data_IF_873869711991
#
_entry.id   IF_873869711991
#
_cell.length_a   1.000
_cell.length_b   1.000
_cell.length_c   1.000
_cell.angle_alpha   90.00
_cell.angle_beta   90.00
_cell.angle_gamma   90.00
#
_symmetry.space_group_name_H-M   'P 1'
#
loop_
_entity.id
_entity.type
_entity.pdbx_description
1 polymer ?
#
# COMPACT_ATOMS: atom_id res chain seq x y z
N UNK A 1 11.49 20.65 0.75
CA UNK A 1 10.19 20.02 -0.40
C UNK A 1 10.62 19.09 -1.77
N UNK A 2 10.01 17.88 -1.39
CA UNK A 2 10.27 16.63 -2.52
C UNK A 2 9.34 16.58 -4.01
N UNK A 3 9.91 16.23 -4.62
CA UNK A 3 9.47 15.57 -6.03
C UNK A 3 7.80 14.89 -5.65
N UNK A 4 7.50 15.06 -6.87
CA UNK A 4 5.76 14.74 -6.55
C UNK A 4 5.21 13.77 -7.73
N UNK A 5 4.08 12.51 -7.18
CA UNK A 5 3.47 12.09 -8.42
C UNK A 5 2.19 12.83 -8.51
N UNK A 6 1.98 12.77 -9.64
CA UNK A 6 0.57 13.41 -10.84
C UNK A 6 -0.49 12.47 -10.05
N UNK A 7 -1.26 12.64 -9.49
CA UNK A 7 -2.46 11.86 -8.66
C UNK A 7 -3.60 11.61 -10.02
N UNK A 8 -3.22 12.15 -11.16
CA UNK A 8 -4.08 11.70 -12.53
C UNK A 8 -3.75 10.91 -13.16
N UNK A 9 -2.19 10.54 -13.65
CA UNK A 9 -1.60 10.28 -14.50
C UNK A 9 -0.23 9.40 -13.89
N UNK A 10 -0.12 9.27 -12.72
CA UNK A 10 0.67 8.34 -11.66
C UNK A 10 2.61 8.95 -12.38
N UNK A 11 2.53 9.84 -13.18
CA UNK A 11 3.91 10.66 -13.68
C UNK A 11 4.28 11.52 -12.67
N UNK A 12 6.06 11.00 -12.10
CA UNK A 12 6.61 11.45 -11.93
C UNK A 12 7.27 12.87 -12.10
N UNK A 13 6.96 14.04 -10.91
CA UNK A 13 7.24 15.35 -10.96
C UNK A 13 8.56 15.79 -10.25
N UNK A 14 9.46 17.09 -10.70
CA UNK A 14 10.65 17.59 -10.08
C UNK A 14 9.93 18.33 -9.18
N UNK A 15 10.94 18.64 -8.23
CA UNK A 15 9.94 19.42 -7.02
C UNK A 15 9.87 20.68 -7.08
N UNK A 16 10.14 21.65 -8.54
CA UNK A 16 10.27 22.82 -8.97
C UNK A 16 8.89 22.51 -9.63
N UNK A 17 8.08 21.64 -10.15
CA UNK A 17 7.01 21.45 -11.46
C UNK A 17 6.23 21.99 -10.57
N UNK A 18 5.10 22.74 -11.06
CA UNK A 18 3.86 23.85 -10.33
C UNK A 18 2.82 22.73 -11.55
N UNK A 19 2.86 22.33 -12.48
CA UNK A 19 2.27 20.98 -13.23
C UNK A 19 2.80 20.08 -13.96
N UNK A 20 2.20 19.31 -14.45
CA UNK A 20 2.80 17.96 -14.58
C UNK A 20 3.55 17.78 -15.79
N UNK A 21 4.76 17.33 -15.88
CA UNK A 21 5.47 17.59 -16.86
C UNK A 21 5.41 16.33 -18.09
N UNK A 22 4.44 15.51 -17.88
CA UNK A 22 3.75 14.74 -19.41
C UNK A 22 3.39 15.17 -19.90
N UNK A 23 3.70 15.15 -21.40
CA UNK A 23 2.72 15.78 -21.98
C UNK A 23 1.41 15.21 -22.47
N UNK A 24 0.53 15.70 -22.57
CA UNK A 24 -0.95 15.50 -22.47
C UNK A 24 -1.58 15.93 -21.43
N UNK A 25 -0.56 15.66 -19.98
CA UNK A 25 -0.92 15.91 -18.79
C UNK A 25 -1.22 17.18 -17.80
N UNK A 26 -2.05 18.03 -17.89
CA UNK A 26 -2.30 19.02 -17.06
C UNK A 26 -1.83 19.22 -15.79
N UNK A 27 -2.28 18.44 -15.35
CA UNK A 27 -2.86 18.15 -13.87
C UNK A 27 -1.61 19.39 -12.61
N UNK A 28 -2.08 20.23 -12.36
CA UNK A 28 -1.84 21.42 -11.19
C UNK A 28 -1.20 20.14 -10.16
N UNK A 29 0.16 20.98 -9.45
CA UNK A 29 0.85 20.42 -8.13
C UNK A 29 -0.24 20.80 -7.30
N UNK A 30 -0.83 19.52 -6.65
CA UNK A 30 -1.63 19.66 -5.25
C UNK A 30 -0.88 20.72 -4.16
N UNK A 31 -2.27 21.47 -4.11
CA UNK A 31 -1.97 22.64 -2.60
C UNK A 31 -2.04 21.98 -1.42
N UNK A 32 -1.19 21.13 -0.42
CA UNK A 32 -0.74 20.72 0.93
C UNK A 32 -0.28 18.99 0.58
N UNK A 33 0.23 18.73 -0.12
CA UNK A 33 0.30 17.34 -0.63
C UNK A 33 1.42 16.86 -0.47
N UNK A 34 2.37 16.63 0.23
CA UNK A 34 3.17 15.63 0.63
C UNK A 34 2.67 14.34 0.92
N UNK A 35 1.93 14.32 -0.32
CA UNK A 35 1.18 12.73 -0.05
C UNK A 35 1.93 11.57 0.02
N UNK A 36 1.88 10.81 0.88
CA UNK A 36 2.13 9.32 1.26
C UNK A 36 1.53 8.66 -0.23
N UNK A 37 2.33 8.04 -0.97
CA UNK A 37 1.77 7.58 -1.95
C UNK A 37 1.59 6.43 -1.54
N UNK A 38 0.18 6.29 -1.36
CA UNK A 38 -0.62 4.30 -1.35
C UNK A 38 -1.57 4.60 -2.40
N UNK A 39 -0.64 4.52 -3.59
CA UNK A 39 -1.29 3.61 -4.63
C UNK A 39 -0.28 2.22 -5.02
N UNK A 40 -0.29 1.21 -4.55
CA UNK A 40 0.43 0.22 -4.99
C UNK A 40 -0.99 -0.47 -6.11
N UNK A 41 -0.70 0.08 -7.17
CA UNK A 41 -1.22 -1.42 -8.19
C UNK A 41 0.15 -1.18 -9.08
N UNK A 42 1.30 -1.98 -10.01
CA UNK A 42 0.93 -3.82 -9.65
C UNK A 42 1.80 -3.67 -11.08
N UNK A 43 3.01 -4.16 -11.35
CA UNK A 43 2.94 -5.81 -11.78
C UNK A 43 4.53 -5.78 -12.28
N UNK A 44 4.95 -7.30 -12.12
CA UNK A 44 6.62 -7.90 -12.09
C UNK A 44 7.46 -7.26 -11.09
N UNK A 45 8.50 -8.14 -10.33
CA UNK A 45 9.45 -8.92 -10.36
C UNK A 45 9.36 -9.61 -9.21
N UNK A 46 9.72 -11.03 -9.38
CA UNK A 46 9.61 -12.47 -8.53
C UNK A 46 10.87 -12.38 -7.97
N UNK A 47 11.21 -11.85 -6.33
CA UNK A 47 11.44 -12.36 -5.07
C UNK A 47 11.08 -11.85 -4.37
N UNK A 48 11.07 -12.79 -3.41
CA UNK A 48 11.93 -12.84 -1.63
C UNK A 48 11.61 -11.66 -1.02
N UNK A 49 10.85 -11.76 -0.16
CA UNK A 49 11.51 -10.68 1.23
C UNK A 49 10.78 -9.95 1.39
N UNK A 50 9.58 -8.99 1.20
CA UNK A 50 8.65 -8.16 1.99
C UNK A 50 7.27 -8.48 2.53
N UNK A 51 7.03 -8.81 3.82
CA UNK A 51 7.49 -7.66 4.38
C UNK A 51 7.62 -8.06 5.80
N UNK A 52 8.74 -7.45 6.83
CA UNK A 52 8.49 -7.14 8.40
C UNK A 52 7.13 -6.51 8.27
N UNK A 53 6.06 -7.53 9.15
CA UNK A 53 5.18 -6.67 9.53
C UNK A 53 5.44 -6.33 10.93
N UNK A 54 5.48 -4.95 11.04
CA UNK A 54 6.65 -4.54 11.94
C UNK A 54 5.96 -4.56 13.26
N UNK A 55 4.01 -4.69 13.20
CA UNK A 55 3.50 -5.12 14.75
C UNK A 55 2.98 -6.34 14.58
N UNK A 56 3.31 -7.20 13.70
CA UNK A 56 3.13 -8.71 14.25
C UNK A 56 3.83 -9.85 15.27
N UNK A 57 2.97 -9.80 16.47
CA UNK A 57 4.56 -10.79 17.18
C UNK A 57 4.51 -12.53 16.60
N UNK A 58 5.63 -13.24 16.80
CA UNK A 58 6.05 -14.28 16.21
C UNK A 58 4.57 -15.26 16.77
N UNK A 59 4.09 -15.75 15.94
CA UNK A 59 2.43 -16.67 16.06
C UNK A 59 1.28 -16.33 15.56
N UNK A 60 1.48 -14.30 15.09
CA UNK A 60 0.65 -14.36 14.78
C UNK A 60 0.12 -14.34 13.48
N UNK A 61 -0.76 -14.84 12.86
CA UNK A 61 -0.98 -14.85 11.50
C UNK A 61 -2.15 -13.76 10.99
N UNK A 62 -2.07 -14.04 9.49
CA UNK A 62 -2.42 -13.26 8.35
C UNK A 62 -3.60 -14.12 8.02
N UNK A 63 -4.99 -13.63 7.86
CA UNK A 63 -6.35 -14.81 7.44
C UNK A 63 -5.89 -14.63 5.98
N UNK A 64 -6.05 -15.57 5.35
CA UNK A 64 -6.31 -15.88 3.98
C UNK A 64 -7.22 -15.06 3.16
N UNK A 65 -8.30 -14.74 3.45
CA UNK A 65 -9.44 -14.68 2.61
C UNK A 65 -9.08 -13.24 2.51
N UNK A 66 -9.30 -12.46 4.06
CA UNK A 66 -9.77 -10.70 4.41
C UNK A 66 -8.74 -10.25 4.40
N UNK A 67 -6.99 -11.04 4.89
CA UNK A 67 -6.09 -10.31 5.08
C UNK A 67 -5.87 -9.34 6.57
N UNK A 68 -6.77 -9.91 7.52
CA UNK A 68 -6.95 -9.51 8.84
C UNK A 68 -6.04 -9.96 9.83
N UNK A 69 -5.13 -9.37 10.58
CA UNK A 69 -4.29 -9.44 11.50
C UNK A 69 -4.93 -10.49 12.69
N UNK A 70 -4.63 -11.75 12.54
CA UNK A 70 -5.15 -12.02 13.75
C UNK A 70 -3.73 -12.89 15.10
N UNK A 71 -4.39 -13.02 16.31
CA UNK A 71 -3.12 -13.21 17.34
C UNK A 71 -2.73 -14.66 17.78
N UNK A 72 -1.92 -14.89 18.25
CA UNK A 72 -1.52 -16.14 17.83
C UNK A 72 -2.57 -17.66 18.44
N UNK A 73 -3.25 -16.89 19.28
CA UNK A 73 -4.16 -17.69 20.34
C UNK A 73 -5.17 -18.10 19.18
N UNK A 74 -5.36 -17.50 18.32
CA UNK A 74 -6.69 -17.38 17.43
C UNK A 74 -6.63 -18.97 16.55
N UNK A 75 -7.77 -19.58 16.54
CA UNK A 75 -7.81 -20.69 15.43
C UNK A 75 -8.66 -20.37 14.27
N UNK A 76 -9.30 -19.07 14.49
CA UNK A 76 -10.56 -18.70 13.48
C UNK A 76 -10.03 -16.92 13.64
N UNK A 77 -10.29 -16.59 12.16
CA UNK A 77 -10.49 -15.15 12.08
C UNK A 77 -11.12 -14.26 12.54
N UNK A 78 -10.66 -12.87 13.48
CA UNK A 78 -11.18 -12.42 14.41
C UNK A 78 -12.31 -11.17 13.89
N UNK A 79 -12.18 -11.13 12.49
CA UNK A 79 -12.71 -10.21 12.06
C UNK A 79 -14.67 -10.72 11.93
N UNK A 80 -15.42 -10.42 11.91
CA UNK A 80 -16.64 -10.20 11.54
C UNK A 80 -16.90 -10.33 10.78
N UNK A 81 -17.68 -11.51 10.29
CA UNK A 81 -18.10 -12.05 8.98
C UNK A 81 -16.86 -13.02 7.95
N UNK A 82 -15.97 -13.38 8.26
CA UNK A 82 -14.67 -13.99 7.42
C UNK A 82 -15.11 -15.34 8.52
N UNK A 83 -15.01 -15.38 9.55
CA UNK A 83 -14.79 -16.83 10.19
C UNK A 83 -13.97 -17.98 9.43
N UNK A 84 -13.12 -17.24 8.58
CA UNK A 84 -11.57 -18.45 8.22
C UNK A 84 -10.58 -19.01 9.10
N UNK A 85 -10.64 -20.43 9.07
CA UNK A 85 -9.76 -21.15 9.95
C UNK A 85 -8.42 -20.43 10.14
N UNK A 86 -7.73 -20.63 10.68
CA UNK A 86 -6.21 -20.78 11.13
C UNK A 86 -5.38 -21.93 9.46
N UNK A 87 -5.39 -21.63 8.15
CA UNK A 87 -4.63 -22.82 7.21
C UNK A 87 -3.14 -22.65 8.35
N UNK A 88 -3.19 -23.77 8.54
CA UNK A 88 -1.86 -24.55 8.75
C UNK A 88 -0.98 -25.30 8.07
#
# INVERSE_FOLDING_TARGET
>A
PGDWRCPKCKNHNYANKKVCNRTGCEEPKPRGGGGRDRDSRGYRSSNSGGFRDSNMKPGDWRCPKCKNHNYANKKVCNRTGCEEPLSI
#
